data_IF_503056109063
#
_entry.id   IF_503056109063
#
_cell.length_a   1.000
_cell.length_b   1.000
_cell.length_c   1.000
_cell.angle_alpha   90.00
_cell.angle_beta   90.00
_cell.angle_gamma   90.00
#
_symmetry.space_group_name_H-M   'P 1'
#
loop_
_entity.id
_entity.type
_entity.pdbx_description
1 polymer ?
#
# COMPACT_ATOMS: atom_id res chain seq x y z
N UNK A 1 13.75 6.57 -27.87
CA UNK A 1 12.46 6.25 -26.91
C UNK A 1 12.46 5.23 -26.34
N UNK A 2 12.35 5.60 -25.10
CA UNK A 2 12.12 5.15 -23.25
C UNK A 2 12.52 5.76 -22.54
N UNK A 3 11.45 6.52 -21.93
CA UNK A 3 11.16 6.41 -20.48
C UNK A 3 10.18 6.18 -19.95
N UNK A 4 8.95 5.50 -20.24
CA UNK A 4 7.70 5.25 -19.67
C UNK A 4 7.56 4.14 -18.54
N UNK A 5 8.40 2.90 -18.80
CA UNK A 5 8.52 2.39 -17.60
C UNK A 5 9.53 2.35 -16.89
N UNK A 6 10.47 3.13 -16.86
CA UNK A 6 11.10 3.34 -15.82
C UNK A 6 10.61 4.40 -15.03
N UNK A 7 9.76 5.32 -15.06
CA UNK A 7 9.24 6.23 -14.53
C UNK A 7 7.80 5.83 -13.38
N UNK A 8 7.08 4.66 -14.31
CA UNK A 8 5.97 4.09 -13.34
C UNK A 8 6.85 2.94 -12.36
N UNK A 9 8.06 2.24 -12.86
CA UNK A 9 8.56 1.72 -11.56
C UNK A 9 9.22 2.48 -10.62
N UNK A 10 9.20 3.60 -10.58
CA UNK A 10 9.76 4.64 -9.65
C UNK A 10 8.80 5.20 -8.68
N UNK A 11 7.74 5.45 -9.50
CA UNK A 11 6.59 5.87 -9.07
C UNK A 11 5.95 5.01 -8.08
N UNK A 12 5.84 3.46 -8.43
CA UNK A 12 5.33 2.05 -7.81
C UNK A 12 6.45 1.79 -6.50
N UNK A 13 7.50 2.20 -6.57
CA UNK A 13 8.69 1.98 -5.49
C UNK A 13 8.39 2.73 -4.67
N UNK A 14 8.15 4.29 -4.71
CA UNK A 14 7.89 5.23 -3.79
C UNK A 14 6.88 5.00 -3.23
N UNK A 15 5.94 4.47 -3.51
CA UNK A 15 4.57 4.52 -2.88
C UNK A 15 4.31 3.21 -2.54
N UNK A 16 5.36 2.32 -2.44
CA UNK A 16 5.72 0.68 -1.40
C UNK A 16 6.79 1.50 -0.36
N UNK A 17 7.95 2.12 -0.56
CA UNK A 17 8.20 2.46 0.37
C UNK A 17 7.28 3.73 1.46
N UNK A 18 6.31 4.68 0.68
CA UNK A 18 5.24 5.16 1.74
C UNK A 18 4.95 4.09 2.84
N UNK A 19 4.42 3.26 1.88
CA UNK A 19 3.20 2.35 2.75
C UNK A 19 3.90 1.85 3.34
N UNK A 20 5.19 0.78 3.53
CA UNK A 20 6.22 0.52 4.27
C UNK A 20 6.23 0.98 5.87
N UNK A 21 6.18 2.68 5.12
CA UNK A 21 6.44 3.44 6.08
C UNK A 21 5.51 3.79 7.43
N UNK A 22 4.38 3.59 6.46
CA UNK A 22 2.73 3.72 7.53
C UNK A 22 2.64 2.19 8.03
N UNK A 23 3.34 1.29 7.78
CA UNK A 23 3.18 -0.04 8.03
C UNK A 23 3.78 -0.11 9.37
N UNK A 24 5.06 0.34 9.05
CA UNK A 24 5.97 0.08 10.38
C UNK A 24 5.40 0.18 11.77
N UNK A 25 5.27 1.27 12.48
CA UNK A 25 4.48 0.90 13.82
C UNK A 25 3.79 -0.28 14.25
N UNK A 26 3.04 -0.62 13.21
CA UNK A 26 1.82 -2.01 13.59
C UNK A 26 2.47 -3.02 13.23
N UNK A 27 3.86 -3.36 12.50
CA UNK A 27 4.78 -4.23 12.53
C UNK A 27 4.90 -4.84 14.36
N UNK A 28 4.21 -5.94 14.81
CA UNK A 28 4.76 -6.28 15.69
C UNK A 28 5.90 -7.89 15.90
N UNK A 29 6.69 -7.12 15.15
CA UNK A 29 8.50 -8.11 15.10
C UNK A 29 9.17 -7.59 14.15
N UNK A 30 10.32 -7.06 14.63
CA UNK A 30 11.63 -6.79 13.62
C UNK A 30 12.16 -7.10 13.16
N UNK A 31 11.87 -9.08 13.41
CA UNK A 31 12.61 -9.78 12.56
C UNK A 31 11.67 -9.72 11.21
N UNK A 32 10.87 -9.31 10.93
CA UNK A 32 10.06 -9.45 9.39
C UNK A 32 10.86 -8.28 8.38
N UNK A 33 11.08 -9.23 6.97
CA UNK A 33 11.38 -8.32 6.37
C UNK A 33 10.04 -7.39 5.89
N UNK A 34 10.15 -6.42 5.99
CA UNK A 34 9.24 -5.18 5.03
C UNK A 34 9.69 -5.15 3.65
N UNK A 35 9.08 -5.78 2.40
CA UNK A 35 9.01 -5.69 1.21
C UNK A 35 7.27 -5.95 0.28
N UNK A 36 7.78 -5.49 -0.92
CA UNK A 36 6.68 -5.14 -1.32
C UNK A 36 5.50 -6.73 -1.46
N UNK A 37 6.66 -8.49 -1.35
CA UNK A 37 6.13 -9.59 -1.37
C UNK A 37 5.80 -9.54 0.39
N UNK A 38 6.11 -9.07 1.01
CA UNK A 38 5.85 -9.17 2.28
C UNK A 38 4.43 -8.97 2.84
N UNK A 39 3.68 -10.61 3.24
CA UNK A 39 2.19 -10.64 3.82
C UNK A 39 2.01 -9.79 5.25
N UNK A 40 0.63 -9.56 5.11
CA UNK A 40 0.40 -8.23 6.02
C UNK A 40 -0.49 -9.28 7.33
N UNK A 41 -0.87 -10.10 6.95
CA UNK A 41 -0.87 -11.49 8.39
C UNK A 41 0.53 -11.72 8.79
N UNK A 42 1.31 -11.98 7.73
CA UNK A 42 2.84 -12.55 8.56
C UNK A 42 3.70 -11.70 9.51
N UNK A 43 3.40 -10.62 8.70
CA UNK A 43 4.23 -9.26 10.02
C UNK A 43 3.43 -8.89 10.97
N UNK A 44 1.82 -9.38 11.40
CA UNK A 44 1.42 -9.68 12.52
C UNK A 44 -0.01 -8.27 12.16
N UNK A 45 -0.38 -8.26 11.27
CA UNK A 45 -1.64 -6.93 11.02
C UNK A 45 -3.02 -7.82 11.14
N UNK A 46 -3.37 -7.70 12.00
CA UNK A 46 -4.56 -7.99 12.13
C UNK A 46 -5.73 -6.86 11.72
N UNK A 47 -7.12 -7.39 11.56
CA UNK A 47 -8.24 -6.29 10.67
C UNK A 47 -8.45 -5.15 11.17
N UNK A 48 -8.48 -4.84 12.34
CA UNK A 48 -8.36 -4.11 13.39
C UNK A 48 -6.72 -2.44 12.95
N UNK A 49 -6.08 -3.15 12.92
CA UNK A 49 -4.65 -2.34 12.39
C UNK A 49 -4.84 -2.36 11.07
N UNK A 50 -5.32 -2.78 10.38
CA UNK A 50 -5.44 -2.93 8.22
C UNK A 50 -6.48 -1.29 8.39
N UNK A 51 -7.67 -1.47 9.17
CA UNK A 51 -8.30 -0.14 9.17
C UNK A 51 -7.74 1.20 9.32
N UNK A 52 -6.68 1.57 10.26
CA UNK A 52 -5.57 2.34 10.38
C UNK A 52 -4.93 2.54 9.44
N UNK A 53 -4.01 1.52 8.78
CA UNK A 53 -2.91 1.35 8.23
C UNK A 53 -3.73 1.83 6.95
N UNK A 54 -5.05 2.26 6.25
CA UNK A 54 -5.69 2.66 5.12
C UNK A 54 -5.74 3.64 5.18
N UNK A 55 -6.41 4.45 6.60
CA UNK A 55 -6.62 5.63 7.09
C UNK A 55 -5.12 6.25 7.16
N UNK A 56 -4.27 5.91 7.53
CA UNK A 56 -2.76 7.00 7.41
C UNK A 56 -2.85 6.46 6.00
N UNK A 57 -2.94 5.72 4.99
CA UNK A 57 -1.74 5.74 3.71
C UNK A 57 -3.21 6.57 2.66
N UNK A 58 -4.45 6.90 2.71
CA UNK A 58 -5.28 8.02 2.57
C UNK A 58 -4.73 9.06 2.99
N UNK A 59 -4.39 9.59 4.30
CA UNK A 59 -4.05 10.50 4.56
C UNK A 59 -2.43 10.99 3.66
N UNK A 60 -1.56 10.50 3.88
CA UNK A 60 -0.24 10.38 3.43
C UNK A 60 -0.15 10.70 1.94
N UNK A 61 -1.34 9.97 0.83
CA UNK A 61 -1.18 9.53 -0.59
C UNK A 61 -1.90 10.64 -0.95
N UNK A 62 -2.99 11.23 -0.17
CA UNK A 62 -4.60 11.94 -0.55
C UNK A 62 -5.07 11.07 -1.17
N UNK A 63 -5.43 10.22 -1.26
CA UNK A 63 -6.09 9.37 -1.88
C UNK A 63 -7.43 8.91 -0.67
N UNK A 64 -8.70 8.18 -1.58
CA UNK A 64 -9.68 7.58 -0.84
C UNK A 64 -9.64 5.95 -1.72
N UNK A 65 -9.56 4.87 -0.56
CA UNK A 65 -9.63 3.52 -0.77
C UNK A 65 -11.27 3.44 -0.78
N UNK A 66 -11.97 3.10 -1.49
CA UNK A 66 -13.40 2.72 -1.43
C UNK A 66 -13.01 1.17 -0.60
N UNK A 67 -13.70 1.28 0.72
CA UNK A 67 -14.12 -0.15 1.15
C UNK A 67 -15.24 -1.09 0.71
N UNK A 68 -15.89 -1.46 -0.62
CA UNK A 68 -15.92 -2.25 -0.66
C UNK A 68 -15.30 -3.48 -0.42
N UNK A 69 -16.07 -4.40 1.02
CA UNK A 69 -15.42 -5.64 0.68
C UNK A 69 -15.18 -6.67 0.10
N UNK A 70 -16.56 -6.32 -0.47
CA UNK A 70 -16.94 -7.60 -1.47
C UNK A 70 -15.83 -7.05 -3.13
N UNK A 71 -14.94 -6.62 -3.06
CA UNK A 71 -13.52 -7.05 -4.16
C UNK A 71 -12.43 -6.24 -3.44
N UNK A 72 -12.23 -5.02 -2.43
CA UNK A 72 -11.18 -4.67 -2.81
C UNK A 72 -10.23 -5.34 -1.35
N UNK A 73 -10.46 -5.88 -0.19
CA UNK A 73 -9.84 -6.34 0.90
C UNK A 73 -9.52 -7.65 0.45
N UNK A 74 -10.37 -8.60 -0.45
CA UNK A 74 -9.66 -9.63 -0.82
C UNK A 74 -8.60 -9.89 -1.61
N UNK A 75 -8.02 -9.05 -2.33
CA UNK A 75 -6.76 -8.90 -2.96
C UNK A 75 -5.80 -8.25 -1.91
N UNK A 76 -6.31 -7.50 -0.98
CA UNK A 76 -4.71 -7.18 -0.26
C UNK A 76 -4.02 -8.18 0.63
N UNK A 77 -3.42 -9.26 -0.28
CA UNK A 77 -2.61 -9.88 0.84
C UNK A 77 -1.41 -9.57 1.28
N UNK A 78 -0.08 -8.43 0.02
CA UNK A 78 0.63 -8.36 0.16
C UNK A 78 0.68 -6.44 0.41
N UNK A 79 1.90 -6.10 0.98
CA UNK A 79 2.46 -5.04 0.91
C UNK A 79 2.58 -3.98 -0.52
N UNK A 80 2.86 -5.01 -1.49
CA UNK A 80 2.69 -4.61 -2.87
C UNK A 80 1.09 -4.64 -4.19
N UNK A 81 0.11 -5.31 -3.18
CA UNK A 81 -1.03 -5.47 -3.34
C UNK A 81 -1.41 -3.62 -2.50
N UNK A 82 -1.49 -3.33 -1.82
CA UNK A 82 -1.89 -2.16 -0.98
C UNK A 82 -1.37 -1.06 -2.07
N UNK A 83 0.16 -1.32 -1.63
CA UNK A 83 1.27 0.08 -2.43
C UNK A 83 0.48 0.31 -4.21
N UNK A 84 0.12 -1.26 -4.98
CA UNK A 84 -0.51 -0.73 -6.23
C UNK A 84 -1.81 -0.32 -6.44
N UNK A 85 -2.67 -0.40 -5.19
CA UNK A 85 -4.15 0.17 -5.44
C UNK A 85 -3.87 1.26 -4.88
N UNK A 86 -3.10 2.24 -3.90
CA UNK A 86 -2.94 3.22 -3.89
C UNK A 86 -2.52 3.94 -4.95
N UNK A 87 -1.32 3.18 -5.63
CA UNK A 87 -0.41 4.15 -6.41
C UNK A 87 -1.65 4.50 -7.86
N UNK A 88 -2.70 3.39 -8.39
CA UNK A 88 -3.70 3.31 -8.85
C UNK A 88 -4.49 4.80 -8.49
N UNK A 89 -4.92 4.56 -7.73
CA UNK A 89 -5.98 6.00 -6.98
C UNK A 89 -5.37 7.53 -6.91
N UNK A 90 -3.72 7.25 -6.73
CA UNK A 90 -3.28 8.09 -6.78
C UNK A 90 -3.06 8.93 -8.05
N UNK A 91 -2.60 7.63 -9.06
CA UNK A 91 -2.59 8.49 -10.58
C UNK A 91 -3.84 8.30 -11.15
N UNK A 92 -5.39 8.17 -10.78
CA UNK A 92 -6.19 9.02 -11.32
C UNK A 92 -6.78 10.26 -10.51
N UNK A 93 -6.88 10.44 -9.50
CA UNK A 93 -6.73 11.57 -9.04
C UNK A 93 -5.83 12.56 -9.54
N UNK A 94 -4.71 12.45 -9.59
CA UNK A 94 -3.85 13.60 -10.60
C UNK A 94 -4.51 13.58 -12.01
N UNK A 95 -5.02 12.74 -12.37
CA UNK A 95 -5.65 13.11 -13.68
C UNK A 95 -6.89 13.61 -13.88
N UNK A 96 -7.17 14.60 -12.88
CA UNK A 96 -8.59 15.14 -13.01
C UNK A 96 -8.30 16.69 -12.52
#
# INVERSE_FOLDING_TARGET
MAPVEEQSRDAQGAVVAGVIEVIRPYVKSDAVTLDSGARLDAIGIDSFDLVEIIFAVEEKFGVEVDYNINSTYTHLATIGDLAREVAKLAAAKKAT
#
